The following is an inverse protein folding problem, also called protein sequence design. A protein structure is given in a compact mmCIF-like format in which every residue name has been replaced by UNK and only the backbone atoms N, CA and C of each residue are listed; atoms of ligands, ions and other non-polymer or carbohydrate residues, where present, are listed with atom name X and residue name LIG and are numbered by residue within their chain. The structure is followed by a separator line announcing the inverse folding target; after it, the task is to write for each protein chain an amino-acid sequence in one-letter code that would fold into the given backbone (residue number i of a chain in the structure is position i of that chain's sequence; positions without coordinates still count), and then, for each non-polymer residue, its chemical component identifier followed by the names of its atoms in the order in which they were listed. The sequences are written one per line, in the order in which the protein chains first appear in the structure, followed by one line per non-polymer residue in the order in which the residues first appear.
data_IF_222596041454
#
_entry.id   IF_222596041454
#
_cell.length_a   1.000
_cell.length_b   1.000
_cell.length_c   1.000
_cell.angle_alpha   90.00
_cell.angle_beta   90.00
_cell.angle_gamma   90.00
#
_symmetry.space_group_name_H-M   'P 1'
#
loop_
_entity.id
_entity.type
_entity.pdbx_description
1 polymer ?
#
# COMPACT_ATOMS: atom_id res chain seq x y z
N UNK A 1 24.09 40.35 65.62
CA UNK A 1 23.54 41.26 64.19
C UNK A 1 23.12 39.66 63.38
N UNK A 2 22.05 39.46 63.23
CA UNK A 2 21.53 38.65 61.85
C UNK A 2 22.30 38.67 60.72
N UNK A 3 22.65 37.25 60.30
CA UNK A 3 22.67 37.18 58.97
C UNK A 3 22.00 35.93 58.90
N UNK A 4 20.94 36.26 57.65
CA UNK A 4 19.61 35.49 57.32
C UNK A 4 20.09 34.88 55.70
N UNK A 5 20.49 33.94 55.68
CA UNK A 5 20.85 33.20 54.27
C UNK A 5 19.48 33.26 53.61
N UNK A 6 18.95 33.70 52.62
CA UNK A 6 17.71 33.09 51.78
C UNK A 6 17.88 32.35 50.91
N UNK A 7 18.05 31.11 51.14
CA UNK A 7 17.91 29.94 50.04
C UNK A 7 16.91 30.18 49.07
N UNK A 8 17.46 30.91 47.97
CA UNK A 8 16.03 31.15 46.52
C UNK A 8 15.97 29.90 46.50
N UNK A 9 14.93 29.48 46.89
CA UNK A 9 14.06 28.56 45.87
C UNK A 9 14.12 28.99 44.39
N UNK A 10 14.24 28.13 43.29
CA UNK A 10 14.16 28.02 41.98
C UNK A 10 13.15 27.32 42.09
N UNK A 11 11.74 28.11 42.33
CA UNK A 11 10.64 27.19 41.66
C UNK A 11 10.84 27.21 39.87
N UNK A 12 11.17 26.12 39.17
CA UNK A 12 11.14 25.91 37.61
C UNK A 12 9.63 25.19 37.57
N UNK A 13 8.61 26.31 37.67
CA UNK A 13 7.75 25.84 36.62
C UNK A 13 7.75 25.59 35.32
N UNK A 14 8.07 24.65 35.42
CA UNK A 14 7.84 23.21 34.05
C UNK A 14 6.08 23.23 33.82
N UNK A 15 5.91 24.24 32.65
CA UNK A 15 5.13 24.56 31.88
C UNK A 15 5.11 23.22 30.75
N UNK A 16 4.29 22.12 31.72
CA UNK A 16 3.46 21.15 30.35
C UNK A 16 2.50 22.19 29.85
N UNK A 17 3.29 22.71 28.87
CA UNK A 17 1.73 22.50 27.60
C UNK A 17 1.95 21.33 27.49
N UNK A 18 0.61 20.77 27.53
CA UNK A 18 -0.03 19.85 27.16
C UNK A 18 -0.72 20.33 25.88
N UNK A 19 0.00 20.37 24.73
CA UNK A 19 -0.42 20.52 23.14
C UNK A 19 -1.44 19.56 23.20
N UNK A 20 -2.59 20.18 23.32
CA UNK A 20 -3.56 19.10 22.98
C UNK A 20 -3.42 18.79 21.39
N UNK A 21 -3.29 18.13 20.49
CA UNK A 21 -2.88 17.88 19.32
C UNK A 21 -4.65 18.25 18.78
N UNK A 22 -5.01 19.15 18.19
CA UNK A 22 -6.55 19.65 17.53
C UNK A 22 -5.56 19.51 16.47
N UNK A 23 -5.93 18.00 15.58
CA UNK A 23 -5.53 18.37 14.25
C UNK A 23 -6.42 19.42 13.47
N UNK A 24 -5.01 20.10 13.06
CA UNK A 24 -5.29 21.25 12.42
C UNK A 24 -4.99 20.97 10.66
N UNK A 25 -6.71 20.18 10.27
CA UNK A 25 -6.63 20.29 9.10
C UNK A 25 -6.30 21.50 8.44
N UNK A 26 -4.82 21.57 7.72
CA UNK A 26 -4.43 23.27 6.82
C UNK A 26 -5.01 23.27 5.89
N UNK A 27 -6.30 23.55 5.35
CA UNK A 27 -7.13 23.48 4.04
C UNK A 27 -6.50 23.17 2.68
N UNK A 28 -7.47 22.12 2.77
CA UNK A 28 -6.88 21.28 1.69
C UNK A 28 -7.65 21.56 0.05
N UNK A 29 -6.51 22.06 -0.91
CA UNK A 29 -7.16 22.20 -2.15
C UNK A 29 -7.66 23.52 -2.08
N UNK A 30 -6.98 24.87 -2.85
CA UNK A 30 -8.13 26.01 -3.74
C UNK A 30 -9.73 25.48 -4.16
N UNK A 31 -9.29 23.92 -4.36
CA UNK A 31 -10.64 23.66 -5.74
C UNK A 31 -12.11 23.20 -4.75
N UNK A 32 -11.91 22.49 -2.86
CA UNK A 32 -12.52 21.96 -2.57
C UNK A 32 -12.37 22.12 -0.96
N UNK A 33 -13.06 22.40 0.02
CA UNK A 33 -12.81 22.56 1.05
C UNK A 33 -13.26 21.04 1.87
N UNK A 34 -12.85 20.15 2.38
CA UNK A 34 -12.96 18.96 3.05
C UNK A 34 -13.00 18.69 4.19
N UNK A 35 -14.00 18.66 5.26
CA UNK A 35 -14.26 18.33 6.96
C UNK A 35 -14.87 16.96 7.13
N UNK A 36 -14.12 16.15 7.57
CA UNK A 36 -14.41 14.80 8.00
C UNK A 36 -14.77 14.80 9.31
N UNK A 37 -15.71 14.35 9.88
CA UNK A 37 -15.85 14.44 11.28
C UNK A 37 -17.55 12.84 11.23
N UNK A 38 -17.13 11.93 12.23
CA UNK A 38 -17.72 11.16 12.83
C UNK A 38 -18.61 10.69 12.01
N UNK A 39 -18.07 10.08 10.83
CA UNK A 39 -18.31 9.01 9.60
C UNK A 39 -19.20 10.53 8.96
N UNK A 40 -19.25 11.55 8.67
CA UNK A 40 -19.73 12.43 7.88
C UNK A 40 -18.56 13.41 7.43
N UNK A 41 -19.08 13.77 5.76
CA UNK A 41 -18.49 14.95 4.72
C UNK A 41 -18.94 16.02 4.35
N UNK A 42 -18.42 17.31 5.38
CA UNK A 42 -18.84 17.94 4.40
C UNK A 42 -18.10 18.70 2.95
N UNK A 43 -18.67 18.97 2.05
CA UNK A 43 -17.72 19.33 1.02
C UNK A 43 -18.03 20.72 0.51
N UNK A 44 -16.75 21.26 0.61
CA UNK A 44 -17.55 22.82 -0.25
C UNK A 44 -16.66 23.38 -1.32
N UNK A 45 -17.02 23.80 -2.28
CA UNK A 45 -16.45 23.93 -3.74
C UNK A 45 -16.12 25.63 -3.89
N UNK A 46 -15.08 25.81 -3.81
CA UNK A 46 -13.99 26.96 -3.79
C UNK A 46 -14.21 27.77 -5.69
N UNK A 47 -14.74 27.20 -6.35
CA UNK A 47 -14.96 27.53 -7.38
C UNK A 47 -16.52 27.85 -7.63
N UNK A 48 -16.58 29.08 -8.26
CA UNK A 48 -18.12 29.72 -8.61
C UNK A 48 -18.22 29.06 -9.85
N UNK A 49 -19.90 28.92 -9.74
CA UNK A 49 -20.83 28.41 -10.64
C UNK A 49 -22.52 28.56 -9.97
N UNK A 50 -23.02 28.78 -10.98
CA UNK A 50 -24.43 28.98 -10.93
C UNK A 50 -25.13 27.47 -10.57
N UNK A 51 -24.29 26.52 -10.84
CA UNK A 51 -25.46 24.53 -10.19
C UNK A 51 -23.98 23.93 -9.97
N UNK A 52 -24.22 23.12 -9.34
CA UNK A 52 -23.35 22.34 -8.52
C UNK A 52 -24.02 21.05 -9.09
N UNK A 53 -23.24 19.88 -9.44
CA UNK A 53 -24.03 18.41 -9.36
C UNK A 53 -22.91 18.02 -8.71
N UNK A 54 -22.84 17.04 -7.46
CA UNK A 54 -22.07 16.01 -6.98
C UNK A 54 -22.76 14.60 -6.95
N UNK A 55 -21.64 14.09 -7.23
CA UNK A 55 -21.90 12.10 -7.39
C UNK A 55 -20.90 11.51 -6.33
N UNK A 56 -21.31 10.92 -5.47
CA UNK A 56 -21.05 9.54 -4.62
C UNK A 56 -21.27 8.25 -5.34
N UNK A 57 -19.55 7.67 -5.55
CA UNK A 57 -19.45 6.29 -5.87
C UNK A 57 -20.31 6.06 -7.56
N UNK A 58 -20.08 6.90 -7.97
CA UNK A 58 -21.46 7.33 -9.44
C UNK A 58 -22.51 7.54 -9.50
N UNK A 59 -23.28 7.94 -7.99
CA UNK A 59 -24.86 7.81 -8.15
C UNK A 59 -24.60 9.42 -7.62
N UNK A 60 -25.15 10.19 -8.31
CA UNK A 60 -26.08 11.91 -8.04
C UNK A 60 -27.11 11.58 -7.08
N UNK A 61 -26.06 12.36 -5.83
CA UNK A 61 -26.66 13.31 -4.49
C UNK A 61 -27.00 14.12 -4.88
N UNK A 62 -26.89 15.07 -5.09
CA UNK A 62 -26.80 16.96 -5.05
C UNK A 62 -27.04 17.15 -6.57
N UNK A 63 -28.17 18.36 -6.86
CA UNK A 63 -28.11 19.18 -8.20
C UNK A 63 -28.34 20.41 -7.11
N UNK A 64 -28.06 21.59 -7.72
CA UNK A 64 -29.00 22.78 -7.15
C UNK A 64 -27.78 23.70 -7.43
N UNK A 65 -27.89 25.25 -6.61
CA UNK A 65 -27.20 26.70 -6.49
C UNK A 65 -26.36 26.47 -5.20
N UNK A 66 -26.22 25.25 -4.21
CA UNK A 66 -25.39 24.91 -3.29
C UNK A 66 -24.25 24.88 -3.62
N UNK A 67 -22.96 25.39 -3.09
CA UNK A 67 -21.19 24.91 -3.79
C UNK A 67 -20.86 23.87 -2.56
N UNK A 68 -22.42 23.85 -1.39
CA UNK A 68 -21.43 23.02 -0.31
C UNK A 68 -23.10 22.09 0.26
N UNK A 69 -22.11 21.07 0.27
CA UNK A 69 -23.11 19.19 0.57
C UNK A 69 -22.77 18.65 1.98
N UNK A 70 -23.68 18.47 2.95
CA UNK A 70 -23.49 16.92 4.04
C UNK A 70 -23.85 15.66 3.47
N UNK A 71 -23.28 14.53 3.65
CA UNK A 71 -22.62 13.58 3.38
C UNK A 71 -22.34 12.57 4.36
N UNK A 72 -22.75 11.25 4.01
CA UNK A 72 -22.86 10.33 5.00
C UNK A 72 -21.30 9.54 4.51
N UNK A 73 -20.57 9.11 5.30
CA UNK A 73 -19.15 8.07 4.29
C UNK A 73 -19.38 7.03 4.84
N UNK A 74 -18.96 5.77 3.19
CA UNK A 74 -19.59 4.41 3.67
C UNK A 74 -18.07 3.91 4.67
N UNK A 75 -17.76 2.82 4.94
CA UNK A 75 -17.09 2.14 5.48
C UNK A 75 -15.61 2.62 5.89
N UNK A 76 -15.56 1.99 4.58
CA UNK A 76 -14.05 2.97 4.25
C UNK A 76 -13.72 4.49 3.67
N UNK A 77 -14.40 4.60 3.18
CA UNK A 77 -14.97 6.16 2.51
C UNK A 77 -15.55 6.20 1.44
N UNK A 78 -15.23 6.87 0.59
CA UNK A 78 -16.31 7.12 -0.70
C UNK A 78 -15.42 7.93 -1.92
N UNK A 79 -15.74 7.86 -3.18
CA UNK A 79 -15.41 8.86 -4.14
C UNK A 79 -16.31 9.72 -4.64
N UNK A 80 -16.32 10.75 -4.90
CA UNK A 80 -17.05 12.04 -5.28
C UNK A 80 -16.58 12.91 -6.29
N UNK A 81 -17.68 13.10 -7.41
CA UNK A 81 -17.18 14.11 -8.25
C UNK A 81 -18.09 14.42 -8.15
N UNK A 82 -17.82 15.87 -8.89
CA UNK A 82 -18.33 17.39 -8.79
C UNK A 82 -18.26 17.76 -10.58
N UNK A 83 -19.23 18.50 -10.65
CA UNK A 83 -19.33 19.21 -11.82
C UNK A 83 -20.18 20.61 -11.43
N UNK A 84 -19.27 21.52 -12.17
CA UNK A 84 -19.36 23.04 -11.74
C UNK A 84 -19.72 23.52 -12.90
N UNK A 85 -21.09 24.41 -12.88
CA UNK A 85 -21.53 24.64 -14.30
C UNK A 85 -22.04 25.93 -14.15
N UNK A 86 -21.55 26.84 -15.20
CA UNK A 86 -22.34 28.70 -15.30
C UNK A 86 -23.03 28.77 -16.54
N UNK A 87 -24.02 29.46 -17.03
CA UNK A 87 -25.12 29.09 -17.83
C UNK A 87 -25.45 28.38 -18.25
N UNK A 88 -25.68 27.11 -17.50
CA UNK A 88 -25.77 25.87 -18.33
C UNK A 88 -24.91 24.86 -18.40
N UNK A 89 -23.23 25.83 -18.91
CA UNK A 89 -22.34 25.31 -19.57
C UNK A 89 -21.64 24.80 -18.28
N UNK A 90 -20.95 23.62 -18.65
CA UNK A 90 -19.81 22.55 -17.48
C UNK A 90 -18.63 23.42 -17.78
N UNK A 91 -18.30 24.06 -16.68
CA UNK A 91 -17.21 24.30 -16.64
C UNK A 91 -15.81 24.10 -15.93
N UNK A 92 -16.29 22.97 -15.07
CA UNK A 92 -14.74 22.53 -13.95
C UNK A 92 -15.33 21.26 -13.72
N UNK A 93 -15.04 20.10 -13.43
CA UNK A 93 -15.11 18.68 -13.26
C UNK A 93 -13.69 18.47 -11.81
N UNK A 94 -14.23 18.31 -11.08
CA UNK A 94 -13.52 17.53 -9.55
C UNK A 94 -13.82 16.40 -9.19
N UNK A 95 -12.73 15.48 -8.97
CA UNK A 95 -12.77 14.31 -8.53
C UNK A 95 -12.04 14.42 -7.17
N UNK A 96 -12.61 13.83 -6.60
CA UNK A 96 -11.84 13.33 -5.01
C UNK A 96 -12.04 11.93 -4.10
N UNK A 97 -11.31 11.94 -3.20
CA UNK A 97 -11.65 10.90 -2.43
C UNK A 97 -11.82 10.96 -0.71
N UNK A 98 -12.65 10.75 0.02
CA UNK A 98 -12.65 10.96 1.11
C UNK A 98 -12.60 9.65 2.37
N UNK A 99 -11.85 9.71 3.05
CA UNK A 99 -11.47 8.95 3.68
C UNK A 99 -12.67 8.94 5.11
N UNK A 100 -13.12 7.11 5.70
CA UNK A 100 -13.96 7.60 6.82
C UNK A 100 -13.23 7.96 7.86
N UNK A 101 -13.40 8.50 8.70
CA UNK A 101 -12.62 8.60 10.20
C UNK A 101 -13.16 7.62 11.25
N UNK A 102 -14.01 7.04 11.08
CA UNK A 102 -14.33 6.06 12.14
C UNK A 102 -13.98 4.33 11.58
N UNK A 103 -13.21 4.56 10.17
CA UNK A 103 -12.33 2.97 10.27
C UNK A 103 -11.73 3.04 11.60
N UNK A 104 -11.53 1.24 11.68
CA UNK A 104 -11.06 1.16 12.98
C UNK A 104 -9.37 1.22 12.61
N UNK A 105 -8.73 1.60 13.34
CA UNK A 105 -7.42 1.76 13.98
C UNK A 105 -6.71 0.27 13.85
N UNK A 106 -5.87 0.05 12.81
CA UNK A 106 -4.93 -0.92 13.21
C UNK A 106 -4.58 -0.91 14.52
N UNK A 107 -5.03 -1.90 15.08
CA UNK A 107 -4.92 -2.39 16.74
C UNK A 107 -3.51 -1.26 17.16
N UNK A 108 -3.88 -0.34 18.04
CA UNK A 108 -3.42 0.53 19.09
C UNK A 108 -2.09 0.00 19.04
N UNK A 109 -0.53 0.36 19.39
CA UNK A 109 0.51 -0.18 19.85
C UNK A 109 0.75 -0.41 21.19
N UNK A 110 0.20 -2.02 20.74
CA UNK A 110 1.02 -2.48 22.26
C UNK A 110 2.32 -3.11 21.82
N UNK A 111 3.50 -2.44 22.62
CA UNK A 111 4.55 -2.42 22.89
C UNK A 111 4.66 -3.51 24.06
N UNK A 112 4.02 -4.30 24.33
CA UNK A 112 4.90 -5.38 25.22
C UNK A 112 5.98 -5.57 24.69
N UNK A 113 6.98 -5.09 25.99
CA UNK A 113 8.28 -5.68 25.72
C UNK A 113 8.35 -6.95 25.85
N UNK A 114 8.08 -7.95 24.74
CA UNK A 114 8.43 -9.32 25.16
C UNK A 114 8.67 -10.10 22.99
N UNK A 115 8.64 -9.38 22.31
CA UNK A 115 8.82 -10.09 21.06
C UNK A 115 10.30 -10.08 20.46
N UNK A 116 11.64 -10.60 20.88
CA UNK A 116 12.27 -10.13 20.45
C UNK A 116 13.36 -9.93 18.87
N UNK A 117 12.14 -9.70 18.06
CA UNK A 117 13.07 -9.83 16.80
C UNK A 117 12.40 -8.54 15.81
N UNK A 118 11.75 -7.72 16.26
CA UNK A 118 11.17 -6.34 15.15
C UNK A 118 11.29 -5.25 15.90
N UNK A 119 12.22 -3.84 15.24
CA UNK A 119 12.22 -2.99 15.41
C UNK A 119 11.48 -1.95 15.83
N UNK A 120 11.99 -0.99 16.83
CA UNK A 120 10.50 0.18 17.30
C UNK A 120 10.05 0.84 15.84
N UNK A 121 11.30 1.05 14.96
CA UNK A 121 11.13 1.64 13.47
C UNK A 121 10.33 0.80 12.42
N UNK A 122 10.24 -0.23 12.62
CA UNK A 122 9.41 -1.18 11.62
C UNK A 122 8.23 -0.85 12.16
N UNK A 123 7.75 -1.45 13.32
CA UNK A 123 6.72 -1.27 13.87
C UNK A 123 6.08 0.54 13.90
N UNK A 124 6.39 1.35 14.26
CA UNK A 124 6.34 2.55 13.72
C UNK A 124 5.83 2.48 12.18
N UNK A 125 6.93 2.45 11.60
CA UNK A 125 6.41 2.62 9.99
C UNK A 125 5.18 1.63 9.55
N UNK A 126 5.04 0.47 10.09
CA UNK A 126 3.88 -0.34 10.05
C UNK A 126 2.35 0.05 10.35
N UNK A 127 2.97 0.62 11.09
CA UNK A 127 1.53 1.01 12.13
C UNK A 127 1.28 2.65 11.19
N UNK A 128 1.89 3.64 11.16
CA UNK A 128 1.96 4.62 10.00
C UNK A 128 1.49 4.23 8.89
N UNK A 129 1.86 3.41 8.00
CA UNK A 129 1.42 3.60 7.03
C UNK A 129 0.38 2.75 6.53
N UNK A 130 -0.09 1.56 7.44
CA UNK A 130 -1.65 1.16 7.79
C UNK A 130 -2.88 2.20 8.10
N UNK A 131 -2.24 3.38 9.15
CA UNK A 131 -3.11 4.13 9.67
C UNK A 131 -3.52 4.92 8.40
N UNK A 132 -2.52 5.74 7.34
CA UNK A 132 -2.00 6.91 7.08
C UNK A 132 -3.34 6.80 5.73
N UNK A 133 -3.44 7.98 5.19
CA UNK A 133 -4.23 7.76 3.92
C UNK A 133 -3.85 8.92 2.89
N UNK A 134 -3.70 8.32 1.26
CA UNK A 134 -3.18 9.69 0.60
C UNK A 134 -5.00 10.44 0.46
N UNK A 135 -5.17 11.57 0.67
CA UNK A 135 -6.48 12.22 -0.49
C UNK A 135 -5.96 13.14 -1.32
N UNK A 136 -6.66 12.94 -3.15
CA UNK A 136 -6.29 13.31 -3.28
C UNK A 136 -7.89 14.26 -4.19
N UNK A 137 -7.12 15.45 -4.62
CA UNK A 137 -8.17 16.29 -5.14
C UNK A 137 -8.06 16.30 -6.65
N UNK A 138 -8.46 15.94 -7.98
CA UNK A 138 -7.58 15.66 -9.33
C UNK A 138 -9.10 16.91 -10.37
N UNK A 139 -8.11 17.73 -10.58
CA UNK A 139 -9.21 18.40 -11.86
C UNK A 139 -8.80 17.60 -12.96
N UNK A 140 -8.68 18.34 -14.80
CA UNK A 140 -8.63 18.39 -15.75
C UNK A 140 -6.71 18.32 -16.03
N UNK A 141 -6.39 19.41 -14.96
CA UNK A 141 -5.19 19.76 -15.27
C UNK A 141 -3.92 19.63 -14.57
N UNK A 142 -4.44 18.85 -13.19
CA UNK A 142 -3.53 18.69 -11.75
C UNK A 142 -4.27 17.98 -11.10
N UNK A 143 -3.14 17.00 -10.54
CA UNK A 143 -3.64 16.03 -9.13
C UNK A 143 -2.78 17.02 -8.09
N UNK A 144 -3.66 17.17 -6.65
CA UNK A 144 -2.67 17.30 -5.91
C UNK A 144 -3.23 16.44 -4.56
N UNK A 145 -2.13 15.68 -4.25
CA UNK A 145 -2.16 14.70 -3.11
C UNK A 145 -1.69 15.28 -1.60
N UNK A 146 -2.65 14.81 -0.97
CA UNK A 146 -2.23 15.33 0.78
C UNK A 146 -2.05 13.77 1.44
N UNK A 147 -1.11 13.92 2.44
CA UNK A 147 -0.83 12.54 3.74
C UNK A 147 -0.80 12.99 5.03
N UNK A 148 -1.01 12.14 5.90
CA UNK A 148 -0.58 12.08 7.27
C UNK A 148 1.00 11.54 7.36
N UNK A 149 1.74 12.90 8.55
CA UNK A 149 3.22 12.25 8.31
C UNK A 149 3.53 10.90 8.84
N UNK A 150 4.20 10.84 8.17
CA UNK A 150 5.06 8.71 8.23
C UNK A 150 6.44 9.13 8.72
N UNK A 151 6.80 8.30 8.95
CA UNK A 151 8.29 8.08 9.48
C UNK A 151 9.51 8.07 8.62
N UNK A 152 10.18 9.56 8.48
CA UNK A 152 10.81 9.70 7.67
C UNK A 152 11.59 10.21 8.74
N UNK A 153 13.51 10.19 8.15
CA UNK A 153 14.73 10.04 9.18
C UNK A 153 15.13 11.65 8.21
N UNK A 154 15.08 12.08 7.40
CA UNK A 154 15.19 13.81 6.69
C UNK A 154 14.26 14.62 6.80
N UNK A 155 12.77 14.36 7.20
CA UNK A 155 11.71 14.59 6.72
C UNK A 155 10.98 14.72 4.85
N UNK A 156 12.01 13.91 4.19
CA UNK A 156 11.90 14.39 3.09
C UNK A 156 10.72 12.95 2.18
N UNK A 157 9.96 12.87 1.68
CA UNK A 157 9.17 12.40 0.97
C UNK A 157 9.38 12.69 -0.61
N UNK A 158 9.78 11.36 -1.17
CA UNK A 158 9.87 10.48 -2.43
C UNK A 158 8.55 10.63 -3.12
N UNK A 159 8.37 11.39 -4.47
CA UNK A 159 6.93 11.12 -4.78
C UNK A 159 7.24 10.41 -6.65
N UNK A 160 6.25 9.57 -6.52
CA UNK A 160 6.36 8.52 -7.48
C UNK A 160 5.30 8.54 -8.48
N UNK A 161 5.79 8.21 -9.85
CA UNK A 161 3.66 8.22 -10.71
C UNK A 161 4.61 7.01 -11.57
N UNK A 162 3.61 6.31 -11.89
CA UNK A 162 3.78 5.01 -12.83
C UNK A 162 5.17 4.44 -12.38
N UNK A 163 5.70 4.29 -11.08
CA UNK A 163 6.94 3.56 -10.60
C UNK A 163 8.28 4.99 -11.06
N UNK A 164 8.12 6.05 -11.56
CA UNK A 164 9.31 7.25 -12.29
C UNK A 164 9.04 8.00 -10.81
N UNK A 165 10.23 8.35 -10.35
CA UNK A 165 10.05 9.56 -9.64
C UNK A 165 9.74 10.69 -10.34
N UNK A 166 8.94 11.94 -9.60
CA UNK A 166 8.52 12.43 -10.60
C UNK A 166 8.92 14.59 -9.50
N UNK A 167 9.16 14.10 -8.16
CA UNK A 167 9.79 14.92 -6.64
C UNK A 167 10.03 14.46 -5.53
N UNK A 168 10.37 15.49 -4.84
CA UNK A 168 10.46 15.14 -3.51
C UNK A 168 9.84 16.77 -2.70
N UNK A 169 9.59 16.26 -1.34
CA UNK A 169 8.94 17.23 -0.75
C UNK A 169 9.35 17.13 0.75
N UNK A 170 9.18 17.84 1.20
CA UNK A 170 9.42 17.89 3.34
C UNK A 170 7.63 18.66 3.29
N UNK A 171 7.03 19.06 2.47
CA UNK A 171 5.31 19.42 2.90
C UNK A 171 4.75 17.91 3.30
N UNK A 172 3.23 17.91 3.41
CA UNK A 172 2.38 17.34 4.02
C UNK A 172 1.82 16.80 2.73
N UNK A 173 2.19 17.57 1.48
CA UNK A 173 1.16 17.55 0.31
C UNK A 173 2.24 17.81 -1.15
N UNK A 174 1.82 17.39 -2.27
CA UNK A 174 2.17 17.75 -3.49
C UNK A 174 1.32 17.90 -4.76
N UNK A 175 1.83 18.23 -5.78
CA UNK A 175 0.43 18.77 -6.67
C UNK A 175 1.64 18.23 -8.38
N UNK A 176 0.90 17.96 -8.72
CA UNK A 176 1.36 17.17 -10.22
C UNK A 176 0.47 17.86 -11.44
N UNK A 177 1.63 18.73 -12.42
CA UNK A 177 0.37 19.47 -12.99
C UNK A 177 0.85 18.63 -14.57
N UNK A 178 1.36 18.14 -14.68
CA UNK A 178 2.25 17.07 -16.20
C UNK A 178 1.07 15.46 -16.66
N UNK A 179 0.15 16.06 -15.88
CA UNK A 179 -1.14 15.23 -16.29
C UNK A 179 -1.81 15.55 -17.40
N UNK A 180 -3.33 14.39 -17.22
CA UNK A 180 -3.79 14.35 -19.01
C UNK A 180 -4.82 13.60 -18.64
N UNK A 181 -6.09 14.80 -18.96
CA UNK A 181 -7.74 14.31 -18.56
C UNK A 181 -7.34 12.92 -19.23
N UNK A 182 -8.58 12.11 -18.49
CA UNK A 182 -8.94 10.74 -19.03
C UNK A 182 -7.57 9.75 -18.69
N UNK A 183 -6.71 10.00 -18.22
CA UNK A 183 -5.45 9.08 -18.20
C UNK A 183 -6.06 8.24 -16.55
N UNK A 184 -5.14 7.23 -16.63
CA UNK A 184 -4.86 6.80 -14.98
C UNK A 184 -3.40 7.04 -14.62
N UNK A 185 -3.10 7.35 -13.80
CA UNK A 185 -2.42 7.38 -12.80
C UNK A 185 -1.73 6.54 -11.72
N UNK A 186 -0.89 5.95 -10.96
CA UNK A 186 -0.30 5.43 -9.73
C UNK A 186 0.82 6.22 -9.64
N UNK A 187 0.08 6.44 -7.80
CA UNK A 187 1.34 7.50 -7.14
C UNK A 187 1.73 6.85 -5.87
N UNK A 188 2.97 7.05 -5.31
CA UNK A 188 3.11 6.18 -4.49
C UNK A 188 4.42 7.96 -3.96
N UNK A 189 4.21 7.66 -2.35
CA UNK A 189 4.79 8.34 -1.54
C UNK A 189 5.58 7.47 -0.42
N UNK A 190 6.96 7.52 -0.93
CA UNK A 190 7.96 6.57 -0.15
C UNK A 190 8.64 7.15 0.51
N UNK A 191 9.26 6.35 1.64
CA UNK A 191 10.13 7.10 2.90
C UNK A 191 10.83 5.54 3.46
N UNK A 192 11.81 6.28 4.15
CA UNK A 192 12.63 5.01 4.92
C UNK A 192 13.54 6.16 5.93
N UNK A 193 13.63 4.74 7.46
CA UNK A 193 14.27 5.50 8.00
C UNK A 193 15.62 4.50 8.13
N UNK A 194 16.45 4.50 8.81
CA UNK A 194 17.72 3.68 9.67
C UNK A 194 17.13 3.17 10.68
N UNK A 195 17.34 2.01 10.67
CA UNK A 195 17.20 1.25 11.90
C UNK A 195 17.78 1.63 13.35
N UNK A 196 17.76 1.14 14.89
CA UNK A 196 18.71 1.57 15.58
C UNK A 196 19.89 1.84 15.70
N UNK A 197 21.03 2.34 16.17
CA UNK A 197 22.92 2.38 16.46
C UNK A 197 22.80 1.01 16.49
N UNK A 198 22.05 -0.02 17.46
CA UNK A 198 22.49 -0.85 18.48
C UNK A 198 21.96 -2.20 17.29
N UNK A 199 21.12 -1.65 16.60
CA UNK A 199 20.85 -2.69 15.18
C UNK A 199 21.49 -2.62 14.21
N UNK A 200 22.28 -1.61 13.78
CA UNK A 200 22.70 -1.31 13.19
C UNK A 200 24.36 -2.31 13.22
N UNK A 201 24.35 -2.26 14.49
CA UNK A 201 25.80 -2.59 15.06
C UNK A 201 25.83 -4.46 14.88
N UNK A 202 24.57 -4.58 15.47
CA UNK A 202 24.57 -6.13 15.14
C UNK A 202 24.14 -6.49 14.11
N UNK A 203 23.57 -5.54 12.80
CA UNK A 203 23.91 -6.21 10.99
C UNK A 203 24.98 -6.19 10.97
N UNK A 204 25.92 -5.10 10.59
CA UNK A 204 27.23 -4.61 10.80
C UNK A 204 28.07 -5.99 11.03
N UNK A 205 27.84 -6.37 12.28
CA UNK A 205 28.34 -7.63 12.97
C UNK A 205 27.74 -8.94 12.13
N UNK A 206 27.03 -9.28 11.63
CA UNK A 206 26.30 -10.28 11.20
C UNK A 206 26.65 -10.20 9.33
N UNK A 207 27.02 -9.40 9.25
CA UNK A 207 27.45 -8.90 7.73
C UNK A 207 28.74 -9.44 7.75
N UNK A 208 29.94 -8.98 8.55
CA UNK A 208 31.38 -9.28 8.97
C UNK A 208 31.60 -11.00 9.16
N UNK A 209 30.50 -11.60 9.72
CA UNK A 209 30.55 -12.94 10.48
C UNK A 209 30.60 -13.46 8.93
N UNK A 210 29.53 -13.21 8.31
CA UNK A 210 29.06 -14.13 7.03
C UNK A 210 29.96 -13.49 5.77
N UNK A 211 30.60 -12.85 5.89
CA UNK A 211 31.78 -12.32 4.83
C UNK A 211 31.48 -11.81 3.53
N UNK A 212 30.39 -10.67 3.96
CA UNK A 212 29.33 -9.56 3.02
C UNK A 212 30.41 -8.84 2.06
N UNK A 213 30.22 -8.96 1.29
CA UNK A 213 31.06 -7.90 -0.23
C UNK A 213 29.87 -6.77 -0.12
N UNK A 214 29.14 -5.95 0.44
CA UNK A 214 28.48 -5.05 0.29
C UNK A 214 28.96 -4.07 0.67
N UNK A 215 29.11 -2.72 -0.05
CA UNK A 215 29.50 -1.51 0.07
C UNK A 215 28.47 -1.04 1.15
N UNK A 216 29.31 0.14 2.06
CA UNK A 216 28.70 0.74 3.05
C UNK A 216 27.43 1.28 2.61
N UNK A 217 27.06 1.92 1.46
CA UNK A 217 26.14 2.45 0.60
C UNK A 217 25.02 1.42 0.78
N UNK A 218 25.38 0.15 -0.16
CA UNK A 218 24.40 -1.05 0.33
C UNK A 218 23.83 -1.91 1.32
N UNK A 219 24.61 -1.68 2.37
CA UNK A 219 25.02 -2.04 3.83
C UNK A 219 23.76 -1.32 4.67
N UNK A 220 23.65 0.44 4.42
CA UNK A 220 22.48 1.31 4.67
C UNK A 220 21.53 0.75 4.10
N UNK A 221 21.05 0.83 2.31
CA UNK A 221 20.11 0.67 2.07
C UNK A 221 19.52 -0.61 2.37
N UNK A 222 20.42 -1.67 2.74
CA UNK A 222 19.71 -3.19 3.20
C UNK A 222 19.37 -2.97 4.44
N UNK A 223 19.91 -2.00 5.49
CA UNK A 223 19.48 -2.19 6.68
C UNK A 223 18.27 -1.09 6.71
N UNK A 224 17.78 -0.19 6.15
CA UNK A 224 16.71 0.35 6.09
C UNK A 224 15.55 0.22 6.50
N UNK A 225 14.47 0.61 7.13
CA UNK A 225 12.84 0.29 6.98
C UNK A 225 12.32 1.20 6.06
N UNK A 226 11.96 0.86 5.04
CA UNK A 226 11.00 1.04 4.38
C UNK A 226 9.90 1.22 4.13
N UNK A 227 8.70 2.08 3.88
CA UNK A 227 7.27 2.36 3.57
C UNK A 227 7.10 2.99 2.41
N UNK A 228 5.41 2.83 1.81
CA UNK A 228 5.30 3.32 0.60
C UNK A 228 3.93 3.49 0.73
N UNK A 229 3.25 4.66 0.65
CA UNK A 229 1.31 5.00 0.87
C UNK A 229 1.17 5.02 -0.73
N UNK A 230 0.21 4.34 -1.08
CA UNK A 230 0.13 4.82 -3.02
C UNK A 230 -1.24 4.90 -3.22
N UNK A 231 -1.87 4.76 -4.15
CA UNK A 231 -3.12 5.40 -4.57
C UNK A 231 -3.03 5.41 -6.91
N UNK A 232 -4.11 4.80 -6.77
CA UNK A 232 -5.18 5.24 -8.20
C UNK A 232 -5.87 5.96 -8.69
N UNK A 233 -5.50 7.49 -9.32
CA UNK A 233 -5.66 8.37 -9.68
C UNK A 233 -6.60 8.23 -11.27
N UNK A 234 -7.78 8.17 -11.54
CA UNK A 234 -8.62 8.39 -13.00
C UNK A 234 -8.77 10.07 -12.74
N UNK A 235 -8.09 10.48 -13.74
CA UNK A 235 -8.13 11.60 -14.44
C UNK A 235 -9.57 12.19 -15.11
N UNK A 236 -10.10 13.43 -14.31
CA UNK A 236 -11.23 13.74 -14.84
C UNK A 236 -11.06 14.22 -16.37
N UNK A 237 -12.68 14.04 -16.77
CA UNK A 237 -12.76 15.15 -18.13
C UNK A 237 -13.87 15.52 -17.65
N UNK A 238 -13.49 16.98 -18.81
CA UNK A 238 -14.62 18.36 -18.57
C UNK A 238 -15.97 17.88 -19.41
N UNK A 239 -16.52 16.48 -19.37
CA UNK A 239 -17.74 16.19 -20.00
C UNK A 239 -18.73 15.68 -18.84
N UNK A 240 -20.28 15.43 -19.03
CA UNK A 240 -21.68 15.47 -18.41
C UNK A 240 -21.18 13.99 -18.64
N UNK A 241 -20.92 13.04 -19.39
CA UNK A 241 -20.88 11.61 -19.41
C UNK A 241 -19.87 10.75 -18.51
N UNK A 242 -18.89 12.00 -17.74
CA UNK A 242 -17.78 11.29 -16.92
C UNK A 242 -18.40 11.58 -15.78
N UNK A 243 -19.06 12.14 -15.09
CA UNK A 243 -19.83 12.94 -14.50
C UNK A 243 -20.77 11.55 -13.71
N UNK A 244 -21.58 11.23 -14.83
CA UNK A 244 -22.55 10.17 -14.84
C UNK A 244 -21.91 8.43 -14.70
N UNK A 245 -20.43 8.80 -14.87
CA UNK A 245 -19.81 7.03 -15.35
C UNK A 245 -19.61 6.52 -14.05
N UNK A 246 -20.01 5.40 -13.78
CA UNK A 246 -19.70 4.65 -12.55
C UNK A 246 -18.40 3.41 -12.61
N UNK A 247 -17.05 4.39 -13.27
CA UNK A 247 -16.24 3.88 -13.86
C UNK A 247 -15.57 3.71 -12.62
N UNK A 248 -15.09 2.56 -11.88
CA UNK A 248 -13.64 2.96 -10.72
C UNK A 248 -13.05 1.71 -10.81
N UNK A 249 -11.37 1.88 -10.87
CA UNK A 249 -10.91 0.31 -10.58
C UNK A 249 -11.35 -0.67 -10.02
N UNK A 250 -12.20 -0.86 -9.39
CA UNK A 250 -12.64 -2.32 -9.09
C UNK A 250 -13.53 -2.81 -10.28
N UNK A 251 -14.66 -1.98 -10.57
CA UNK A 251 -15.38 -1.86 -12.00
C UNK A 251 -15.14 -2.30 -13.04
N UNK A 252 -14.25 -1.46 -13.54
CA UNK A 252 -13.23 -1.76 -14.38
C UNK A 252 -12.40 -3.20 -15.01
N UNK A 253 -12.16 -4.02 -13.95
CA UNK A 253 -11.62 -5.36 -14.02
C UNK A 253 -12.85 -6.44 -14.54
N UNK A 254 -14.09 -5.87 -14.27
CA UNK A 254 -15.12 -6.62 -14.62
C UNK A 254 -16.23 -6.88 -16.16
N UNK A 255 -15.41 -5.44 -16.84
CA UNK A 255 -15.97 -5.23 -18.16
C UNK A 255 -16.25 -5.90 -19.20
N UNK A 256 -15.12 -6.35 -19.40
CA UNK A 256 -14.92 -7.29 -20.95
C UNK A 256 -15.15 -8.67 -20.73
N UNK A 257 -15.93 -9.60 -20.12
CA UNK A 257 -16.00 -11.07 -20.04
C UNK A 257 -17.35 -10.93 -20.86
N UNK A 258 -17.89 -11.70 -21.47
CA UNK A 258 -18.99 -12.36 -21.87
C UNK A 258 -19.58 -13.40 -20.79
N UNK A 259 -20.44 -13.31 -20.22
CA UNK A 259 -21.33 -14.25 -18.72
C UNK A 259 -20.06 -15.10 -18.71
N UNK A 260 -19.91 -15.27 -17.32
CA UNK A 260 -19.79 -16.62 -16.38
C UNK A 260 -20.81 -17.64 -17.14
N UNK A 261 -20.20 -18.91 -17.33
CA UNK A 261 -21.10 -19.79 -17.80
C UNK A 261 -22.11 -20.45 -16.94
N UNK A 262 -22.69 -19.94 -15.81
CA UNK A 262 -23.73 -19.81 -15.05
C UNK A 262 -25.13 -19.11 -14.90
N UNK A 263 -24.66 -17.58 -16.32
CA UNK A 263 -25.58 -17.01 -16.54
C UNK A 263 -26.68 -15.80 -15.80
N UNK A 264 -26.43 -16.37 -14.18
CA UNK A 264 -27.46 -15.85 -12.72
C UNK A 264 -26.21 -15.23 -12.01
N UNK A 265 -24.82 -14.87 -12.47
CA UNK A 265 -24.54 -13.53 -11.13
C UNK A 265 -23.78 -12.49 -12.00
N UNK A 266 -23.97 -11.57 -11.19
CA UNK A 266 -23.75 -9.45 -11.63
C UNK A 266 -22.37 -9.59 -11.62
N UNK A 267 -21.97 -9.05 -12.34
CA UNK A 267 -20.80 -9.05 -13.24
C UNK A 267 -19.96 -8.19 -12.28
N UNK A 268 -20.31 -7.36 -11.26
CA UNK A 268 -20.07 -6.59 -10.78
C UNK A 268 -19.86 -7.01 -9.08
N UNK A 269 -19.47 -8.19 -9.14
CA UNK A 269 -19.60 -8.43 -7.61
C UNK A 269 -18.70 -9.24 -6.91
N UNK A 270 -17.50 -10.01 -7.95
CA UNK A 270 -16.63 -10.96 -7.64
C UNK A 270 -15.24 -10.27 -8.12
N UNK A 271 -14.13 -10.58 -7.53
CA UNK A 271 -12.71 -10.13 -7.69
C UNK A 271 -11.65 -11.39 -6.88
N UNK A 272 -11.01 -11.51 -8.33
CA UNK A 272 -9.60 -12.51 -7.80
C UNK A 272 -8.50 -11.32 -7.31
N UNK A 273 -7.95 -11.51 -6.11
CA UNK A 273 -6.88 -10.83 -5.72
C UNK A 273 -5.22 -11.94 -5.39
N UNK A 274 -4.64 -11.62 -6.46
CA UNK A 274 -3.44 -12.57 -6.90
C UNK A 274 -2.41 -11.83 -6.45
N UNK A 275 -1.26 -12.38 -5.21
CA UNK A 275 -0.16 -11.85 -4.28
C UNK A 275 0.93 -12.90 -4.84
N UNK A 276 2.16 -12.80 -5.37
CA UNK A 276 2.84 -13.94 -6.01
C UNK A 276 4.35 -12.99 -5.08
N UNK A 277 4.99 -14.18 -5.11
CA UNK A 277 6.77 -13.44 -4.44
C UNK A 277 7.41 -14.31 -6.19
N UNK A 278 8.44 -13.71 -7.13
CA UNK A 278 9.42 -14.23 -7.35
C UNK A 278 10.79 -13.78 -7.82
N UNK A 279 11.67 -14.86 -8.46
CA UNK A 279 13.30 -14.84 -8.01
C UNK A 279 13.60 -13.67 -9.96
N UNK A 280 13.61 -12.47 -10.07
CA UNK A 280 13.32 -11.92 -11.09
C UNK A 280 14.68 -13.05 -12.51
N UNK A 281 15.66 -13.51 -11.41
CA UNK A 281 17.27 -13.74 -12.10
C UNK A 281 17.03 -15.53 -12.52
N UNK A 282 17.42 -15.49 -13.26
CA UNK A 282 17.92 -17.20 -13.95
C UNK A 282 18.41 -18.03 -12.46
N UNK A 283 18.92 -17.25 -11.98
CA UNK A 283 19.49 -18.22 -10.64
C UNK A 283 19.98 -17.23 -9.73
N UNK A 284 20.01 -17.03 -8.27
CA UNK A 284 20.65 -16.51 -7.59
C UNK A 284 21.97 -17.66 -6.76
N UNK A 285 23.43 -16.71 -5.84
CA UNK A 285 23.75 -17.67 -5.52
C UNK A 285 23.16 -18.31 -3.87
N UNK A 286 23.49 -19.62 -3.46
CA UNK A 286 22.77 -20.63 -2.49
C UNK A 286 23.63 -19.42 -1.41
N UNK A 287 22.78 -19.12 -0.62
CA UNK A 287 23.85 -17.97 0.72
C UNK A 287 24.31 -18.74 1.58
N UNK A 288 23.80 -20.16 1.30
CA UNK A 288 24.84 -21.04 2.64
C UNK A 288 26.14 -21.28 2.17
N UNK A 289 27.41 -20.64 3.31
CA UNK A 289 28.54 -20.64 3.26
C UNK A 289 29.10 -21.76 3.08
N UNK A 290 28.39 -22.83 3.66
CA UNK A 290 28.94 -24.55 3.30
C UNK A 290 29.26 -25.19 1.87
N UNK A 291 27.84 -24.62 1.18
CA UNK A 291 27.62 -25.02 -0.20
C UNK A 291 28.36 -24.07 -1.43
N UNK A 292 29.94 -23.55 -0.85
CA UNK A 292 30.66 -22.94 -1.60
C UNK A 292 30.14 -23.53 -3.43
N UNK A 293 29.46 -22.16 -3.85
CA UNK A 293 29.64 -22.60 -5.44
C UNK A 293 28.33 -23.53 -6.11
N UNK A 294 27.16 -23.49 -4.97
CA UNK A 294 25.73 -23.54 -5.40
C UNK A 294 24.76 -22.85 -5.57
N UNK A 295 23.63 -22.74 -6.11
CA UNK A 295 23.01 -21.90 -7.05
C UNK A 295 21.45 -22.34 -6.60
N UNK A 296 20.33 -21.37 -6.31
CA UNK A 296 19.11 -21.64 -6.46
C UNK A 296 18.23 -21.37 -7.33
N UNK A 297 17.64 -22.20 -8.40
CA UNK A 297 17.14 -22.10 -9.76
C UNK A 297 16.01 -20.18 -9.20
N UNK A 298 15.80 -19.40 -9.84
CA UNK A 298 15.07 -18.38 -10.13
C UNK A 298 13.93 -18.79 -11.41
N UNK A 299 13.00 -17.58 -11.44
CA UNK A 299 11.96 -17.60 -12.18
C UNK A 299 12.18 -17.42 -13.38
N UNK A 300 13.21 -16.21 -13.09
CA UNK A 300 13.88 -15.47 -14.37
C UNK A 300 13.04 -14.92 -15.72
N UNK A 301 11.93 -13.30 -15.00
CA UNK A 301 11.10 -13.03 -15.25
C UNK A 301 10.90 -11.87 -15.07
N UNK A 302 9.90 -10.79 -15.57
CA UNK A 302 9.64 -9.57 -15.22
C UNK A 302 8.34 -9.71 -14.36
N UNK A 303 7.97 -8.35 -13.95
CA UNK A 303 6.61 -8.45 -13.12
C UNK A 303 5.50 -8.84 -14.12
N UNK A 304 4.24 -9.35 -13.58
CA UNK A 304 3.46 -9.98 -14.80
C UNK A 304 1.88 -10.53 -14.06
N UNK A 305 1.25 -9.93 -14.18
CA UNK A 305 -0.14 -10.67 -13.48
C UNK A 305 -0.12 -11.86 -14.22
N UNK A 306 -0.24 -12.66 -15.40
CA UNK A 306 -0.73 -13.50 -16.10
C UNK A 306 0.70 -14.71 -15.52
N UNK A 307 1.41 -14.33 -15.46
CA UNK A 307 3.39 -15.16 -14.98
C UNK A 307 2.60 -16.50 -14.61
N UNK A 308 2.43 -17.74 -14.88
CA UNK A 308 2.85 -19.29 -13.76
C UNK A 308 4.10 -19.36 -13.44
N UNK A 309 5.21 -18.40 -13.56
CA UNK A 309 6.14 -19.03 -13.07
C UNK A 309 6.35 -17.34 -11.68
N UNK A 310 6.44 -18.04 -10.67
CA UNK A 310 6.56 -17.75 -9.03
C UNK A 310 7.41 -18.42 -8.09
N UNK A 311 7.74 -18.05 -6.81
CA UNK A 311 7.88 -18.90 -5.81
C UNK A 311 6.84 -19.39 -5.19
N UNK A 312 5.96 -18.43 -4.85
CA UNK A 312 4.49 -18.57 -4.53
C UNK A 312 3.23 -17.90 -4.76
N UNK A 313 2.30 -18.26 -4.59
CA UNK A 313 0.98 -17.80 -4.90
C UNK A 313 0.06 -17.84 -3.75
N UNK A 314 -0.39 -16.53 -3.30
CA UNK A 314 -1.56 -16.56 -2.52
C UNK A 314 -2.39 -15.59 -3.47
N UNK A 315 -4.29 -16.48 -3.87
CA UNK A 315 -4.96 -16.52 -4.74
C UNK A 315 -6.45 -16.60 -3.92
N UNK A 316 -6.81 -14.90 -3.32
CA UNK A 316 -8.09 -15.00 -2.72
C UNK A 316 -8.94 -14.32 -3.43
N UNK A 317 -10.09 -15.27 -3.87
CA UNK A 317 -11.60 -14.95 -4.68
C UNK A 317 -12.80 -14.23 -3.70
N UNK A 318 -12.97 -13.39 -3.79
CA UNK A 318 -13.90 -12.56 -2.85
C UNK A 318 -15.40 -12.52 -3.69
N UNK A 319 -17.06 -12.73 -3.02
CA UNK A 319 -18.04 -12.52 -3.79
C UNK A 319 -18.93 -11.37 -3.04
N UNK A 320 -19.56 -10.67 -3.58
CA UNK A 320 -19.88 -9.58 -2.54
C UNK A 320 -21.81 -10.69 -2.72
N UNK A 321 -22.16 -11.08 -3.27
CA UNK A 321 -23.62 -11.76 -3.56
C UNK A 321 -24.06 -12.80 -4.05
N UNK A 322 -24.52 -13.76 -3.38
CA UNK A 322 -25.00 -14.89 -4.72
C UNK A 322 -24.10 -16.09 -4.48
N UNK A 323 -23.54 -16.75 -2.69
CA UNK A 323 -23.83 -16.05 -1.53
C UNK A 323 -22.24 -15.23 -1.48
N UNK A 324 -22.42 -14.54 -0.33
CA UNK A 324 -21.30 -13.69 -0.37
C UNK A 324 -20.01 -14.91 0.36
N UNK A 325 -18.62 -14.88 -0.25
CA UNK A 325 -17.42 -15.38 -0.39
C UNK A 325 -16.21 -14.92 -0.32
N UNK A 326 -15.05 -15.68 0.74
CA UNK A 326 -14.24 -15.14 0.62
C UNK A 326 -13.09 -16.65 0.58
N UNK A 327 -12.31 -16.61 -0.79
CA UNK A 327 -11.58 -18.15 -0.43
C UNK A 327 -10.24 -18.18 -0.76
N UNK A 328 -9.46 -19.17 -0.90
CA UNK A 328 -8.24 -18.45 -1.11
C UNK A 328 -7.69 -19.88 -2.02
N UNK A 329 -7.03 -19.93 -2.74
CA UNK A 329 -5.93 -20.59 -3.39
C UNK A 329 -4.55 -20.50 -2.76
N UNK A 330 -3.83 -21.68 -2.94
CA UNK A 330 -1.91 -21.12 -2.63
C UNK A 330 -1.43 -22.48 -3.36
N UNK A 331 -0.32 -21.88 -4.07
CA UNK A 331 0.96 -22.33 -4.90
C UNK A 331 2.02 -22.25 -4.42
N UNK A 332 2.81 -22.97 -4.06
CA UNK A 332 4.28 -23.17 -3.99
C UNK A 332 4.66 -23.90 -5.13
N UNK A 333 5.53 -23.27 -5.76
CA UNK A 333 6.62 -23.93 -7.21
C UNK A 333 7.73 -25.17 -6.36
N UNK A 334 8.46 -25.95 -7.03
CA UNK A 334 9.44 -26.97 -6.67
C UNK A 334 10.85 -25.64 -6.71
N UNK A 335 11.58 -25.78 -5.73
CA UNK A 335 12.68 -25.43 -5.10
C UNK A 335 13.49 -26.26 -6.01
N UNK A 336 14.73 -25.93 -6.61
CA UNK A 336 15.73 -26.41 -7.81
C UNK A 336 16.85 -25.53 -7.03
N UNK A 337 18.14 -26.74 -6.60
CA UNK A 337 19.33 -26.39 -6.21
C UNK A 337 20.21 -26.51 -7.12
N UNK A 338 21.27 -26.20 -7.74
CA UNK A 338 21.80 -26.18 -8.92
C UNK A 338 23.36 -26.01 -8.55
N UNK A 339 24.19 -27.01 -9.25
CA UNK A 339 25.86 -26.50 -9.10
C UNK A 339 26.06 -25.78 -9.54
N UNK A 340 25.91 -24.93 -10.89
CA UNK A 340 25.97 -24.14 -11.49
C UNK A 340 25.05 -22.76 -11.66
N UNK A 341 25.66 -21.50 -12.16
CA UNK A 341 24.96 -20.51 -12.18
C UNK A 341 23.53 -20.40 -13.52
N UNK A 342 24.31 -21.13 -14.33
CA UNK A 342 23.19 -21.47 -15.56
C UNK A 342 22.12 -22.43 -15.25
N UNK A 343 22.12 -23.08 -14.13
CA UNK A 343 21.29 -24.06 -13.63
C UNK A 343 20.91 -25.19 -14.47
N UNK A 344 22.17 -25.53 -15.12
CA UNK A 344 22.32 -26.93 -15.92
C UNK A 344 22.38 -28.24 -15.37
N UNK A 345 22.94 -27.96 -14.11
CA UNK A 345 23.66 -29.21 -13.38
C UNK A 345 22.55 -29.48 -12.04
N UNK A 346 21.80 -30.53 -11.95
CA UNK A 346 20.51 -30.16 -10.50
C UNK A 346 20.79 -30.78 -9.60
N UNK A 347 21.18 -30.49 -8.64
CA UNK A 347 21.62 -31.16 -7.29
C UNK A 347 20.30 -31.83 -6.94
N UNK A 348 19.49 -31.12 -6.45
CA UNK A 348 18.01 -31.37 -5.83
C UNK A 348 16.85 -30.88 -5.89
N UNK A 349 15.92 -31.23 -6.03
CA UNK A 349 14.44 -30.73 -6.17
C UNK A 349 13.11 -31.01 -5.40
N UNK A 350 12.92 -29.83 -4.55
CA UNK A 350 11.96 -29.94 -3.43
C UNK A 350 10.94 -28.78 -2.99
N UNK A 351 9.87 -29.22 -3.03
CA UNK A 351 8.95 -28.23 -3.01
C UNK A 351 8.40 -28.51 -1.54
N UNK A 352 8.03 -26.75 -0.81
CA UNK A 352 7.79 -26.56 0.48
C UNK A 352 6.58 -26.43 0.41
N UNK A 353 5.97 -27.47 1.91
CA UNK A 353 4.23 -27.08 2.37
C UNK A 353 3.59 -25.60 1.65
N UNK A 354 2.68 -25.67 1.68
CA UNK A 354 1.51 -24.25 2.07
C UNK A 354 1.02 -24.41 2.91
N UNK A 355 1.62 -24.91 4.01
CA UNK A 355 0.71 -24.80 5.51
C UNK A 355 1.04 -23.13 6.24
N UNK A 356 2.22 -22.89 5.50
CA UNK A 356 3.01 -21.35 6.13
C UNK A 356 1.92 -20.30 5.88
N UNK A 357 1.37 -20.35 4.19
CA UNK A 357 0.41 -19.22 3.76
C UNK A 357 -1.35 -19.76 4.65
N UNK A 358 -1.52 -18.48 5.57
CA UNK A 358 -2.91 -18.71 6.23
C UNK A 358 -4.38 -17.64 5.46
N UNK A 359 -5.07 -18.11 5.70
CA UNK A 359 -6.21 -16.77 5.23
C UNK A 359 -7.23 -16.48 6.69
N UNK A 360 -7.24 -15.30 7.18
CA UNK A 360 -8.13 -15.43 8.03
C UNK A 360 -8.99 -14.03 7.69
N UNK A 361 -10.14 -14.59 7.97
CA UNK A 361 -11.49 -13.98 7.58
C UNK A 361 -11.84 -12.90 8.41
N UNK A 362 -11.78 -11.33 8.59
CA UNK A 362 -12.19 -10.65 9.85
C UNK A 362 -13.43 -10.27 10.02
N UNK A 363 -14.11 -10.12 8.39
CA UNK A 363 -15.60 -9.68 8.03
C UNK A 363 -16.41 -10.55 6.71
N UNK A 364 -16.91 -11.09 7.04
CA UNK A 364 -18.03 -11.35 5.29
C UNK A 364 -19.29 -10.90 5.57
N UNK A 365 -19.47 -9.48 5.03
CA UNK A 365 -21.11 -8.98 4.42
C UNK A 365 -21.07 -8.61 3.16
N UNK A 366 -22.10 -8.45 2.70
CA UNK A 366 -22.81 -8.49 1.22
C UNK A 366 -22.58 -7.05 1.28
N UNK A 367 -22.03 -5.91 2.08
CA UNK A 367 -21.31 -4.58 1.31
C UNK A 367 -19.99 -4.44 2.10
N UNK A 368 -19.51 -5.34 3.05
CA UNK A 368 -18.03 -5.09 3.44
C UNK A 368 -17.69 -6.37 3.79
N UNK A 369 -16.50 -7.07 2.97
CA UNK A 369 -15.43 -7.80 2.98
C UNK A 369 -14.16 -7.21 3.41
N UNK A 370 -13.70 -8.02 4.78
CA UNK A 370 -12.39 -7.66 5.36
C UNK A 370 -11.35 -9.44 5.81
N UNK A 371 -10.12 -8.98 4.97
CA UNK A 371 -9.14 -10.48 5.22
C UNK A 371 -7.66 -10.07 5.48
N UNK A 372 -7.24 -11.27 5.60
CA UNK A 372 -5.84 -10.80 6.20
C UNK A 372 -5.37 -12.15 5.33
N UNK A 373 -4.26 -12.14 4.75
CA UNK A 373 -3.27 -13.53 4.39
C UNK A 373 -2.40 -13.32 5.27
N UNK A 374 -1.56 -14.33 5.85
CA UNK A 374 -0.31 -13.71 6.40
C UNK A 374 0.34 -15.40 5.33
N UNK A 375 1.69 -15.48 5.23
CA UNK A 375 2.98 -16.34 4.40
C UNK A 375 3.78 -16.58 5.17
N UNK A 376 4.27 -17.46 5.57
CA UNK A 376 5.89 -17.94 6.24
C UNK A 376 6.33 -19.35 5.59
N UNK A 377 6.98 -19.18 4.40
CA UNK A 377 7.21 -20.42 3.60
C UNK A 377 9.09 -20.18 3.21
N UNK A 378 9.89 -21.32 3.92
CA UNK A 378 10.73 -21.92 3.36
C UNK A 378 11.26 -22.32 2.37
N UNK A 379 12.90 -22.01 2.49
CA UNK A 379 13.40 -23.06 1.64
C UNK A 379 13.40 -24.62 1.73
N UNK A 380 12.82 -25.57 1.18
CA UNK A 380 12.73 -26.86 1.51
C UNK A 380 13.37 -27.84 1.44
N UNK A 381 14.92 -27.18 1.30
CA UNK A 381 16.34 -27.35 1.70
C UNK A 381 17.13 -28.00 2.90
N UNK A 382 16.15 -26.89 3.89
CA UNK A 382 16.93 -27.59 5.28
C UNK A 382 15.77 -26.39 6.59
N UNK A 383 16.17 -27.04 7.69
CA UNK A 383 15.69 -25.97 8.48
C UNK A 383 15.96 -24.22 8.66
N UNK A 384 17.12 -24.32 7.95
CA UNK A 384 18.25 -22.93 8.17
C UNK A 384 18.05 -22.15 7.44
N UNK A 385 17.28 -22.35 6.20
CA UNK A 385 16.61 -21.64 5.11
C UNK A 385 15.98 -20.52 5.57
N UNK A 386 16.25 -19.40 5.62
CA UNK A 386 15.04 -18.30 5.54
C UNK A 386 13.64 -19.01 5.41
N UNK A 387 13.00 -18.21 5.92
CA UNK A 387 11.63 -18.06 5.13
C UNK A 387 11.22 -16.58 4.15
N UNK A 388 10.67 -16.63 3.43
CA UNK A 388 9.92 -15.55 2.72
C UNK A 388 8.59 -15.32 3.54
N UNK A 389 8.16 -13.95 4.59
CA UNK A 389 7.62 -13.62 5.13
C UNK A 389 6.79 -12.62 4.39
N UNK A 390 5.48 -12.34 4.88
CA UNK A 390 4.58 -11.37 4.58
C UNK A 390 3.60 -11.57 4.91
N UNK A 391 2.76 -10.60 5.14
CA UNK A 391 1.27 -10.19 5.09
C UNK A 391 0.66 -9.41 4.46
N UNK A 392 -0.65 -9.10 4.30
CA UNK A 392 -1.23 -8.50 4.02
C UNK A 392 -3.27 -8.26 4.36
N UNK A 393 -3.50 -6.99 4.55
CA UNK A 393 -4.87 -7.37 5.13
C UNK A 393 -5.72 -6.13 3.50
N UNK A 394 -7.11 -6.37 3.33
CA UNK A 394 -7.48 -5.66 2.60
C UNK A 394 -9.30 -5.80 3.41
N UNK A 395 -9.50 -4.16 3.20
CA UNK A 395 -10.92 -3.59 3.37
C UNK A 395 -11.40 -3.62 2.00
N UNK A 396 -12.32 -4.15 1.81
CA UNK A 396 -13.33 -4.11 0.76
C UNK A 396 -14.97 -3.61 0.64
N UNK A 397 -15.30 -2.73 0.29
CA UNK A 397 -16.34 -2.36 -0.34
C UNK A 397 -16.55 -2.19 -1.43
N UNK A 398 -18.07 -2.39 -2.02
CA UNK A 398 -18.35 -2.14 -3.55
C UNK A 398 -17.63 -1.13 -4.59
N UNK A 399 -17.30 0.17 -3.85
CA UNK A 399 -16.70 1.50 -4.28
C UNK A 399 -15.28 1.33 -3.93
N UNK A 400 -14.78 0.62 -2.87
CA UNK A 400 -13.23 0.99 -2.57
C UNK A 400 -12.59 0.14 -2.02
N UNK A 401 -11.13 -0.18 -1.91
CA UNK A 401 -10.33 -0.87 -1.46
C UNK A 401 -9.05 -0.30 -0.78
N UNK A 402 -9.22 -0.41 0.58
CA UNK A 402 -8.11 -0.09 1.84
C UNK A 402 -7.39 -1.87 1.43
N UNK A 403 -6.02 -1.82 0.84
CA UNK A 403 -5.08 -2.42 0.87
C UNK A 403 -3.92 -2.21 1.85
N UNK A 404 -3.33 -2.66 3.14
CA UNK A 404 -1.85 -2.78 3.30
C UNK A 404 -1.12 -4.08 3.32
N UNK A 405 -0.06 -3.94 3.65
CA UNK A 405 0.66 -5.50 3.92
C UNK A 405 2.39 -4.94 4.04
N UNK A 406 2.89 -5.88 4.70
CA UNK A 406 4.44 -5.80 4.81
C UNK A 406 4.95 -7.10 4.54
N UNK A 407 6.70 -7.06 3.95
CA UNK A 407 6.80 -8.40 3.48
C UNK A 407 8.57 -7.96 3.62
N UNK A 408 9.36 -9.26 3.45
CA UNK A 408 11.48 -9.68 3.34
C UNK A 408 11.45 -8.79 2.09
N UNK A 409 12.22 -7.82 2.07
CA UNK A 409 12.55 -6.69 1.03
C UNK A 409 13.06 -7.91 -0.01
N UNK A 410 13.66 -9.36 -0.08
CA UNK A 410 13.59 -10.17 -1.05
C UNK A 410 12.57 -11.41 -0.91
N UNK A 411 12.09 -12.13 -1.96
CA UNK A 411 12.50 -11.75 -3.80
C UNK A 411 11.64 -10.61 -3.73
N UNK A 412 11.24 -10.45 -5.72
CA UNK A 412 10.17 -9.71 -6.04
C UNK A 412 8.52 -9.89 -5.25
N UNK A 413 8.23 -9.20 -4.80
CA UNK A 413 6.72 -9.14 -4.66
C UNK A 413 6.04 -8.26 -5.90
N UNK A 414 4.30 -9.07 -6.19
CA UNK A 414 3.79 -8.30 -6.62
C UNK A 414 2.41 -8.85 -6.31
N UNK A 415 1.70 -7.59 -6.29
CA UNK A 415 0.06 -7.92 -6.38
C UNK A 415 -1.06 -7.29 -6.95
N UNK A 416 -2.38 -7.76 -7.32
CA UNK A 416 -2.80 -7.45 -8.70
C UNK A 416 -4.09 -7.90 -8.36
N UNK A 417 -5.09 -7.11 -8.55
CA UNK A 417 -6.91 -7.92 -8.85
C UNK A 417 -7.03 -7.55 -9.57
N UNK A 418 -8.11 -7.75 -10.09
CA UNK A 418 -8.79 -8.92 -11.14
C UNK A 418 -10.11 -9.28 -11.07
N UNK A 419 -11.32 -9.19 -11.86
CA UNK A 419 -12.01 -10.05 -12.28
C UNK A 419 -12.06 -11.43 -12.89
N UNK A 420 -12.78 -12.24 -12.36
CA UNK A 420 -13.15 -13.50 -13.03
C UNK A 420 -13.36 -13.33 -14.82
N UNK A 421 -12.65 -13.91 -15.44
CA UNK A 421 -12.69 -13.68 -16.87
C UNK A 421 -12.00 -12.53 -17.79
N UNK A 422 -11.48 -11.83 -16.53
CA UNK A 422 -10.70 -10.58 -17.49
C UNK A 422 -9.39 -10.65 -17.60
N UNK A 423 -9.18 -10.18 -19.05
CA UNK A 423 -7.36 -9.94 -19.17
C UNK A 423 -6.71 -9.16 -18.83
N UNK A 424 -7.98 -8.33 -17.87
CA UNK A 424 -7.25 -7.26 -17.88
C UNK A 424 -6.82 -7.01 -16.18
N UNK A 425 -5.61 -6.80 -15.22
CA UNK A 425 -5.46 -6.81 -13.99
C UNK A 425 -5.42 -5.57 -13.34
N UNK A 426 -4.91 -4.88 -12.64
CA UNK A 426 -4.87 -3.97 -12.08
C UNK A 426 -4.02 -3.69 -11.11
N UNK A 427 -2.29 -3.23 -11.37
CA UNK A 427 -1.90 -3.75 -10.16
C UNK A 427 -1.91 -3.03 -8.92
N UNK A 428 -1.61 -3.61 -7.76
CA UNK A 428 -1.70 -2.88 -6.63
C UNK A 428 -0.83 -2.61 -5.65
N UNK A 429 -0.08 -3.53 -5.78
CA UNK A 429 1.43 -3.09 -5.43
C UNK A 429 2.94 -4.04 -5.92
N UNK A 430 4.10 -3.73 -5.75
CA UNK A 430 5.27 -4.21 -6.97
C UNK A 430 6.14 -3.75 -6.00
N UNK A 431 7.06 -4.88 -5.50
CA UNK A 431 8.95 -4.19 -5.08
C UNK A 431 9.40 -5.53 -5.70
N UNK A 432 11.01 -5.09 -6.00
CA UNK A 432 11.75 -5.40 -6.78
C UNK A 432 13.35 -5.52 -6.14
N UNK A 433 13.64 -6.06 -6.25
CA UNK A 433 15.11 -6.30 -5.81
C UNK A 433 15.93 -5.44 -6.84
N UNK A 434 16.92 -4.87 -6.76
CA UNK A 434 18.35 -3.97 -7.48
C UNK A 434 18.93 -4.78 -7.81
N UNK A 435 19.49 -5.85 -7.15
CA UNK A 435 20.65 -6.68 -7.95
C UNK A 435 20.59 -8.46 -7.01
N UNK A 436 21.36 -9.06 -7.50
CA UNK A 436 20.98 -10.01 -7.17
C UNK A 436 21.96 -10.23 -5.22
N UNK A 437 22.66 -9.54 -5.15
CA UNK A 437 23.25 -9.05 -3.59
C UNK A 437 21.92 -8.62 -2.93
N UNK A 438 20.35 -8.21 -2.78
CA UNK A 438 19.85 -7.66 -2.35
C UNK A 438 19.39 -9.72 -2.06
N UNK A 439 19.62 -10.01 -2.10
CA UNK A 439 18.84 -11.66 -1.90
C UNK A 439 19.66 -12.28 -0.10
N UNK A 440 20.81 -10.97 0.18
CA UNK A 440 20.92 -10.81 1.68
C UNK A 440 20.45 -10.59 2.37
N UNK A 441 19.36 -10.01 2.43
CA UNK A 441 18.22 -9.59 2.51
C UNK A 441 17.31 -10.65 3.89
N UNK A 442 17.16 -11.48 3.37
CA UNK A 442 16.35 -12.75 3.16
C UNK A 442 17.61 -13.12 4.70
N UNK A 443 18.42 -12.82 4.92
CA UNK A 443 19.46 -13.46 5.83
C UNK A 443 20.03 -12.98 7.08
N UNK A 444 20.30 -11.80 6.71
CA UNK A 444 20.74 -10.53 8.00
C UNK A 444 20.39 -9.37 7.95
N UNK A 445 19.35 -9.00 6.78
CA UNK A 445 18.69 -7.79 7.31
C UNK A 445 16.78 -8.21 7.42
N UNK A 446 16.33 -8.47 8.57
CA UNK A 446 14.78 -8.55 8.97
C UNK A 446 14.59 -7.55 8.60
N UNK A 447 14.74 -6.25 8.19
CA UNK A 447 14.16 -5.07 7.50
C UNK A 447 12.85 -5.52 6.71
N UNK A 448 12.00 -4.95 6.91
CA UNK A 448 10.94 -5.56 6.19
C UNK A 448 10.11 -3.65 5.12
N UNK A 449 9.65 -4.18 4.61
CA UNK A 449 8.56 -2.88 3.80
C UNK A 449 7.38 -2.92 4.17
N UNK A 450 6.95 -1.99 4.77
CA UNK A 450 5.28 -1.59 4.29
C UNK A 450 4.85 -0.79 3.90
N UNK A 451 3.67 -1.46 3.29
CA UNK A 451 3.15 -0.58 1.67
C UNK A 451 1.54 -0.30 2.29
N UNK A 452 1.16 0.06 1.76
CA UNK A 452 -0.51 0.54 1.50
C UNK A 452 -0.98 1.03 0.48
N UNK A 453 -1.69 0.74 -0.26
CA UNK A 453 -2.25 1.32 -1.83
C UNK A 453 -4.14 0.85 -1.63
N UNK A 454 -4.50 2.46 -1.92
CA UNK A 454 -5.98 2.84 -1.45
C UNK A 454 -6.57 2.33 -2.89
N UNK A 455 -7.67 2.29 -3.36
CA UNK A 455 -8.48 2.14 -4.68
C UNK A 455 -9.73 3.11 -4.52
N UNK A 456 -9.69 4.23 -5.27
CA UNK A 456 -10.98 4.92 -5.14
C UNK A 456 -11.87 5.03 -6.41
#
# INVERSE_FOLDING_TARGET
MKKIYILSFFIILLCLSVTTNTSHAKNLSNDVETNVKDGHVTLKVNYTGDTYKFFKNGKSIYTGSSNEINSDISKIGDKYKIGIYQDNTLKKVITLNVTNDLQEEANKITVSAETKEESYNEKLMDYKIKNSHINVVATTDDVKLSWNQLPDEDGIYEIYRDDKKIGETTDLNFTDKNVKPGERYNYSINVSVKPSKEQQEKMEKKFDELGSTLSDKEKEEVMSVEGSLSTIVDMPKNEESYLKSKKSVLNEVTDNGKLSAQGKLPKDNMHGWAYRTFIPYKSVADPKPEFKKTYLKGDGRDFSATSNKFRTESSVNTQFTGPTSITMYKKVSQSVRCKDAACTKVLDKKTASTAGMKLYINSKKSDYLHWTVTHAIGIPFGAYYPKIDYDYNVMLTKGMASISGKHDKAPNHEFYVSAPSSSKATTIYRYAVKSKKDFVELWFAKAKKSWKTELF
#
